data_IF_661433134198
#
_entry.id   IF_661433134198
#
_cell.length_a   1.000
_cell.length_b   1.000
_cell.length_c   1.000
_cell.angle_alpha   90.00
_cell.angle_beta   90.00
_cell.angle_gamma   90.00
#
_symmetry.space_group_name_H-M   'P 1'
#
loop_
_entity.id
_entity.type
_entity.pdbx_description
1 polymer ?
#
# COMPACT_ATOMS: atom_id res chain seq x y z
N UNK A 1 -0.71 18.77 -12.97
CA UNK A 1 -0.71 18.78 -14.55
C UNK A 1 -0.95 17.61 -15.24
N UNK A 2 -1.61 17.64 -16.43
CA UNK A 2 -2.01 16.13 -17.67
C UNK A 2 -0.90 16.06 -18.57
N UNK A 3 -0.32 15.21 -18.84
CA UNK A 3 0.32 15.00 -20.02
C UNK A 3 -0.19 14.95 -21.01
N UNK A 4 0.49 15.26 -22.45
CA UNK A 4 -0.53 15.43 -23.58
C UNK A 4 -0.89 14.14 -23.90
N UNK A 5 -2.03 13.86 -24.73
CA UNK A 5 -2.66 12.68 -25.53
C UNK A 5 -1.79 12.23 -25.80
N UNK A 6 -1.83 10.64 -25.59
CA UNK A 6 -1.52 9.78 -26.47
C UNK A 6 -2.38 8.20 -26.63
N UNK A 7 -1.67 7.60 -27.64
CA UNK A 7 -2.61 6.02 -27.99
C UNK A 7 -2.64 5.43 -26.60
N UNK A 8 -3.64 4.66 -26.38
CA UNK A 8 -3.94 3.53 -24.98
C UNK A 8 -2.86 2.71 -25.65
N UNK A 9 -1.92 2.58 -24.74
CA UNK A 9 -0.34 1.47 -24.50
C UNK A 9 -0.84 0.37 -23.35
N UNK A 10 -1.06 -0.98 -23.52
CA UNK A 10 -1.07 -1.84 -22.70
C UNK A 10 0.25 -1.94 -22.10
N UNK A 11 0.45 -2.04 -20.96
CA UNK A 11 1.64 -1.97 -20.49
C UNK A 11 1.84 -1.58 -18.74
N UNK A 12 2.58 -1.55 -18.42
CA UNK A 12 2.88 -0.79 -17.01
C UNK A 12 3.39 0.77 -16.57
N UNK A 13 2.26 1.47 -16.21
CA UNK A 13 2.62 2.96 -16.04
C UNK A 13 2.81 3.64 -14.44
N UNK A 14 3.25 3.74 -14.21
CA UNK A 14 3.68 4.79 -13.17
C UNK A 14 2.84 6.26 -13.07
N UNK A 15 1.70 6.18 -12.40
CA UNK A 15 1.12 7.14 -12.64
C UNK A 15 -0.04 7.81 -11.28
N UNK A 16 -0.53 8.90 -11.08
CA UNK A 16 -1.56 8.99 -9.93
C UNK A 16 -2.71 8.90 -10.31
N UNK A 17 -2.96 8.96 -11.78
CA UNK A 17 -4.78 9.22 -12.19
C UNK A 17 -4.38 8.97 -13.60
N UNK A 18 -5.51 8.49 -14.43
CA UNK A 18 -6.05 8.35 -15.80
C UNK A 18 -6.74 9.37 -16.05
N UNK A 19 -6.67 10.11 -17.37
CA UNK A 19 -7.33 10.99 -17.79
C UNK A 19 -7.63 10.22 -19.18
N UNK A 20 -9.16 9.97 -20.17
CA UNK A 20 -9.33 9.08 -21.36
C UNK A 20 -10.20 10.15 -21.90
N UNK A 21 -10.27 10.25 -23.10
CA UNK A 21 -11.26 10.17 -24.53
C UNK A 21 -11.14 9.30 -25.27
N UNK A 22 -12.52 9.38 -26.01
CA UNK A 22 -12.13 8.75 -27.67
C UNK A 22 -12.33 9.91 -28.43
N UNK A 23 -11.36 9.10 -29.52
CA UNK A 23 -11.56 10.06 -30.66
C UNK A 23 -12.46 9.06 -32.07
N UNK A 24 -13.51 9.78 -32.27
CA UNK A 24 -14.14 8.88 -33.38
C UNK A 24 -14.06 9.74 -34.60
N UNK A 25 -14.37 9.62 -35.54
CA UNK A 25 -14.08 10.18 -37.03
C UNK A 25 -14.46 8.92 -37.97
N UNK A 26 -15.76 9.45 -38.43
CA UNK A 26 -16.23 8.80 -39.87
C UNK A 26 -16.00 9.82 -40.96
N UNK A 27 -15.96 8.75 -42.28
CA UNK A 27 -15.84 9.31 -43.19
C UNK A 27 -16.90 9.39 -44.36
N UNK A 28 -18.22 8.75 -43.79
CA UNK A 28 -19.06 9.74 -44.10
C UNK A 28 -19.79 10.46 -43.28
N UNK A 29 -20.61 11.39 -43.76
CA UNK A 29 -21.38 12.40 -42.77
C UNK A 29 -22.45 12.20 -42.79
N UNK A 30 -23.04 10.94 -43.07
CA UNK A 30 -24.03 10.84 -42.59
C UNK A 30 -24.23 9.75 -41.16
N UNK A 31 -23.04 8.99 -41.23
CA UNK A 31 -22.74 7.81 -40.39
C UNK A 31 -22.14 8.44 -38.75
N UNK A 32 -23.06 8.55 -37.66
CA UNK A 32 -22.70 8.79 -36.60
C UNK A 32 -21.90 8.13 -35.55
N UNK A 33 -20.91 7.65 -35.43
CA UNK A 33 -20.52 6.68 -34.49
C UNK A 33 -20.70 6.32 -33.26
N UNK A 34 -21.20 5.43 -33.26
CA UNK A 34 -21.66 5.02 -31.69
C UNK A 34 -20.88 3.94 -30.55
N UNK A 35 -20.81 4.25 -29.35
CA UNK A 35 -20.33 3.72 -28.99
C UNK A 35 -21.07 3.14 -27.44
N UNK A 36 -20.83 1.58 -27.75
CA UNK A 36 -22.00 0.51 -27.17
C UNK A 36 -20.98 0.43 -25.34
N UNK A 37 -19.42 0.18 -25.70
CA UNK A 37 -19.06 0.47 -24.16
C UNK A 37 -17.23 1.04 -24.57
N UNK A 38 -17.04 1.76 -23.37
CA UNK A 38 -14.92 1.76 -23.39
C UNK A 38 -15.10 1.56 -21.90
N UNK A 39 -14.29 0.92 -21.65
CA UNK A 39 -13.29 0.48 -20.31
C UNK A 39 -12.03 0.30 -19.93
N UNK A 40 -11.69 0.99 -19.00
CA UNK A 40 -10.07 0.98 -18.71
C UNK A 40 -9.90 0.17 -16.98
N UNK A 41 -9.47 -0.83 -17.39
CA UNK A 41 -9.05 -1.81 -16.25
C UNK A 41 -7.44 -1.20 -15.96
N UNK A 42 -7.73 -0.64 -14.33
CA UNK A 42 -6.08 -0.28 -13.80
C UNK A 42 -5.43 -1.35 -12.96
N UNK A 43 -4.99 -2.54 -12.44
CA UNK A 43 -4.32 -3.20 -11.60
C UNK A 43 -3.23 -2.45 -10.96
N UNK A 44 -3.04 -1.97 -9.80
CA UNK A 44 -2.06 -2.02 -9.27
C UNK A 44 -0.88 -2.93 -8.25
N UNK A 45 0.14 -3.13 -9.04
CA UNK A 45 1.18 -4.40 -8.52
C UNK A 45 1.17 -4.46 -7.19
N UNK A 46 1.04 -5.56 -6.37
CA UNK A 46 1.07 -6.10 -5.23
C UNK A 46 2.49 -6.08 -4.65
N UNK A 47 3.01 -5.54 -3.13
CA UNK A 47 4.06 -5.59 -3.02
C UNK A 47 4.23 -6.08 -1.61
N UNK A 48 5.04 -6.50 -1.10
CA UNK A 48 5.54 -7.28 0.13
C UNK A 48 6.52 -6.06 0.92
N UNK A 49 6.41 -6.19 1.97
CA UNK A 49 7.47 -5.36 3.11
C UNK A 49 7.77 -5.56 4.42
N UNK A 50 9.03 -6.00 4.75
CA UNK A 50 9.33 -6.82 5.75
C UNK A 50 10.56 -6.01 6.03
N UNK A 51 10.13 -6.53 7.49
CA UNK A 51 11.45 -6.23 8.56
C UNK A 51 11.86 -7.31 9.48
N UNK A 52 13.27 -7.52 10.13
CA UNK A 52 13.55 -8.69 10.80
C UNK A 52 14.44 -8.30 11.56
N UNK A 53 14.11 -9.13 13.10
CA UNK A 53 14.90 -8.75 14.15
C UNK A 53 15.11 -7.26 14.55
N UNK A 54 14.35 -6.44 14.22
CA UNK A 54 13.79 -4.99 14.25
C UNK A 54 13.40 -5.30 16.75
N UNK A 55 14.58 -4.58 16.97
CA UNK A 55 14.06 -4.32 18.83
C UNK A 55 13.15 -3.12 18.80
N UNK A 56 12.45 -3.18 19.58
CA UNK A 56 11.10 -2.38 19.94
C UNK A 56 11.91 -1.84 21.87
N UNK A 57 12.37 -0.68 22.25
CA UNK A 57 12.46 0.13 23.13
C UNK A 57 11.49 0.08 24.05
N UNK A 58 11.09 0.52 25.02
CA UNK A 58 9.79 0.50 26.22
C UNK A 58 9.31 1.81 25.47
N UNK A 59 9.94 2.68 24.74
CA UNK A 59 9.19 3.74 24.38
C UNK A 59 7.92 3.67 23.30
N UNK A 60 8.27 2.03 22.72
CA UNK A 60 7.80 1.68 21.38
C UNK A 60 8.55 1.90 19.96
N UNK A 61 7.86 1.90 19.01
CA UNK A 61 8.82 2.04 17.77
C UNK A 61 7.96 2.14 16.51
N UNK A 62 7.91 3.20 15.69
CA UNK A 62 6.90 3.70 14.62
C UNK A 62 8.06 2.59 13.54
N UNK A 63 7.42 1.79 13.06
CA UNK A 63 7.36 1.14 11.49
C UNK A 63 7.10 1.72 10.21
N UNK A 64 7.85 2.40 9.68
CA UNK A 64 7.44 3.11 8.27
C UNK A 64 7.61 2.33 6.67
N UNK A 65 6.16 2.60 5.85
CA UNK A 65 5.92 1.60 4.79
C UNK A 65 6.85 2.65 3.79
N UNK A 66 8.22 2.70 3.73
CA UNK A 66 8.65 3.01 2.26
C UNK A 66 8.78 2.63 0.55
N UNK A 67 7.98 3.44 -0.01
CA UNK A 67 7.43 4.58 -0.68
C UNK A 67 5.96 3.69 0.53
N UNK A 68 4.97 4.28 1.25
CA UNK A 68 3.77 4.34 1.33
C UNK A 68 2.87 3.36 0.30
N UNK A 69 2.03 2.42 0.85
CA UNK A 69 0.87 1.73 0.21
C UNK A 69 -0.14 2.24 -0.47
N UNK A 70 -0.37 2.56 -1.21
CA UNK A 70 -1.66 2.94 -1.97
C UNK A 70 -3.03 2.08 -1.11
N UNK A 71 -2.66 0.99 -0.95
CA UNK A 71 -3.42 -0.08 0.02
C UNK A 71 -3.20 -0.85 0.94
N UNK A 72 -2.68 -1.14 1.67
CA UNK A 72 -2.63 -1.91 2.75
C UNK A 72 -3.67 -3.13 3.18
N UNK A 73 -3.41 -4.64 2.81
CA UNK A 73 -3.84 -5.07 2.82
C UNK A 73 -4.40 -6.53 3.93
N UNK A 74 -2.62 -6.47 4.67
CA UNK A 74 -2.26 -7.42 4.95
C UNK A 74 -0.92 -6.72 6.37
N UNK A 75 -1.11 -7.39 7.64
CA UNK A 75 0.49 -6.61 8.76
C UNK A 75 0.42 -8.33 9.30
N UNK A 76 0.79 -8.97 9.35
CA UNK A 76 1.50 -10.02 10.37
C UNK A 76 2.67 -9.59 11.13
N UNK A 77 2.57 -10.18 12.23
CA UNK A 77 4.07 -9.76 13.16
C UNK A 77 4.62 -11.26 14.00
N UNK A 78 5.92 -11.42 13.99
CA UNK A 78 6.06 -12.89 15.12
C UNK A 78 7.16 -11.98 15.87
N UNK A 79 6.85 -11.89 17.29
CA UNK A 79 7.22 -11.41 17.96
C UNK A 79 8.34 -12.53 18.45
N UNK A 80 9.36 -11.84 19.65
CA UNK A 80 10.51 -12.98 19.58
C UNK A 80 10.57 -12.54 21.47
N UNK A 81 11.48 -13.16 21.76
CA UNK A 81 12.14 -13.18 23.63
C UNK A 81 10.83 -12.76 24.31
N UNK A 82 9.61 -13.38 24.15
CA UNK A 82 8.51 -13.03 25.00
C UNK A 82 9.10 -13.86 26.39
N UNK A 83 8.28 -13.24 27.40
CA UNK A 83 7.96 -14.05 28.77
C UNK A 83 6.52 -14.52 28.85
N UNK A 84 6.13 -15.00 29.98
CA UNK A 84 4.99 -15.50 30.06
C UNK A 84 4.53 -14.20 30.64
N UNK A 85 3.23 -14.20 29.82
CA UNK A 85 1.99 -13.11 30.14
C UNK A 85 2.65 -11.71 29.42
N UNK A 86 3.58 -11.59 28.96
CA UNK A 86 4.18 -10.74 27.80
C UNK A 86 3.17 -10.48 26.70
N UNK A 87 2.65 -9.47 26.19
CA UNK A 87 1.95 -8.99 24.33
C UNK A 87 2.45 -7.82 24.09
N UNK A 88 2.07 -7.80 23.15
CA UNK A 88 2.26 -6.60 22.42
C UNK A 88 1.09 -6.04 21.53
N UNK A 89 0.94 -4.50 21.37
CA UNK A 89 0.11 -3.68 21.33
C UNK A 89 0.63 -2.96 19.67
N UNK A 90 -0.73 -3.21 18.89
CA UNK A 90 -0.42 -2.38 17.53
C UNK A 90 -1.19 -1.32 17.25
N UNK A 91 -0.72 -0.03 17.12
CA UNK A 91 -1.71 0.79 17.11
C UNK A 91 -1.62 1.94 15.54
N UNK A 92 -1.86 2.94 15.34
CA UNK A 92 -2.16 3.84 13.84
C UNK A 92 -1.68 3.23 13.22
N UNK A 93 -2.14 2.01 12.49
CA UNK A 93 -1.58 1.34 11.54
C UNK A 93 -2.10 1.63 10.36
N UNK A 94 -1.87 2.05 9.15
CA UNK A 94 -2.41 2.74 7.92
C UNK A 94 -1.41 2.15 6.93
N UNK A 95 -1.72 3.01 5.94
CA UNK A 95 -0.55 2.51 4.58
C UNK A 95 0.83 3.30 4.74
N UNK A 96 0.78 4.24 5.62
CA UNK A 96 2.24 4.56 5.98
C UNK A 96 3.06 3.65 6.83
N UNK A 97 2.72 3.01 7.67
CA UNK A 97 3.25 2.02 8.94
C UNK A 97 2.38 1.71 9.57
N UNK A 98 3.07 1.47 10.77
CA UNK A 98 2.05 1.30 12.12
C UNK A 98 2.97 1.32 13.29
N UNK A 99 2.32 1.46 14.53
CA UNK A 99 3.30 1.80 15.62
C UNK A 99 3.02 0.53 16.99
N UNK A 100 4.21 -0.05 17.27
CA UNK A 100 4.18 -0.63 18.18
C UNK A 100 5.46 -0.79 19.40
N UNK A 101 4.63 -1.63 20.34
CA UNK A 101 5.13 -1.59 21.50
C UNK A 101 5.12 -3.14 22.49
N UNK A 102 5.86 -3.01 23.53
CA UNK A 102 5.90 -4.66 23.99
C UNK A 102 5.46 -4.34 25.24
N UNK A 103 4.40 -5.02 26.13
CA UNK A 103 4.12 -4.57 27.51
C UNK A 103 4.74 -6.05 28.71
N UNK A 104 4.79 -6.45 29.37
CA UNK A 104 4.61 -7.64 30.40
C UNK A 104 2.95 -7.85 30.79
N UNK A 105 3.00 -9.00 31.36
CA UNK A 105 1.79 -8.97 32.10
C UNK A 105 1.16 -7.97 33.30
N UNK A 106 1.91 -6.75 33.76
CA UNK A 106 1.27 -5.97 34.42
C UNK A 106 0.99 -4.80 33.21
N UNK A 107 1.29 -5.19 32.24
CA UNK A 107 0.77 -3.74 31.44
C UNK A 107 2.52 -2.76 31.27
N UNK A 108 3.19 -3.40 32.03
CA UNK A 108 4.90 -2.41 31.81
C UNK A 108 5.66 -2.52 30.51
N UNK A 109 5.63 -1.64 29.92
CA UNK A 109 6.27 -1.51 28.78
C UNK A 109 8.06 -2.05 29.03
N UNK A 110 7.97 -2.77 27.85
CA UNK A 110 9.16 -3.88 28.10
C UNK A 110 9.83 -3.88 26.90
N UNK A 111 11.19 -4.06 26.57
CA UNK A 111 11.85 -4.28 25.25
C UNK A 111 12.21 -5.54 25.16
N UNK A 112 11.61 -5.83 23.56
CA UNK A 112 11.52 -6.85 22.67
C UNK A 112 11.92 -6.89 21.33
N UNK A 113 12.08 -7.79 20.51
CA UNK A 113 12.26 -7.76 18.80
C UNK A 113 11.21 -8.82 18.45
N UNK A 114 11.15 -8.20 17.07
CA UNK A 114 10.04 -8.94 16.14
C UNK A 114 10.33 -9.05 14.89
N UNK A 115 10.06 -9.78 14.01
CA UNK A 115 9.94 -9.73 12.61
C UNK A 115 8.25 -8.86 12.34
N UNK A 116 8.40 -8.33 10.75
CA UNK A 116 6.84 -8.21 10.77
C UNK A 116 7.12 -8.91 8.69
N UNK A 117 6.09 -8.95 8.65
CA UNK A 117 5.64 -8.74 6.89
C UNK A 117 4.20 -7.75 6.60
N UNK A 118 4.11 -7.32 6.20
CA UNK A 118 2.87 -6.36 5.74
C UNK A 118 2.71 -6.35 3.92
N UNK A 119 2.11 -6.81 3.93
CA UNK A 119 0.87 -6.87 2.49
C UNK A 119 0.49 -5.74 1.58
N UNK A 120 0.18 -5.03 0.82
CA UNK A 120 -0.92 -3.95 -0.22
C UNK A 120 -0.30 -3.86 -1.65
N UNK A 121 -0.75 -2.95 -1.78
CA UNK A 121 -0.56 -2.73 -3.58
C UNK A 121 -0.35 -1.63 -3.96
N UNK A 122 0.03 -1.01 -4.85
CA UNK A 122 0.31 0.25 -5.12
C UNK A 122 1.69 1.04 -4.49
N UNK A 123 1.93 2.26 -5.06
CA UNK A 123 2.58 3.33 -3.89
C UNK A 123 1.55 4.67 -4.14
N UNK A 124 1.97 5.33 -3.04
CA UNK A 124 1.61 6.77 -2.91
C UNK A 124 3.53 7.48 -3.07
N UNK A 125 3.30 8.21 -3.93
CA UNK A 125 4.48 9.13 -3.85
C UNK A 125 4.33 10.21 -4.11
N UNK A 126 4.69 10.81 -3.08
CA UNK A 126 4.98 12.23 -2.22
C UNK A 126 4.94 13.21 -3.46
#
# INVERSE_FOLDING_TARGET
MWSDWREAATGDVATRAYQMRLALSSVDDNITPIVARAELTVDMPDRILSGNNLAVPTGGRRIGFDPPYFGLTGLSVSAQGLRFGDFYEIANKDESGFDIVFKDQSGTPVERTFDYVAAGYGKVHA
#
